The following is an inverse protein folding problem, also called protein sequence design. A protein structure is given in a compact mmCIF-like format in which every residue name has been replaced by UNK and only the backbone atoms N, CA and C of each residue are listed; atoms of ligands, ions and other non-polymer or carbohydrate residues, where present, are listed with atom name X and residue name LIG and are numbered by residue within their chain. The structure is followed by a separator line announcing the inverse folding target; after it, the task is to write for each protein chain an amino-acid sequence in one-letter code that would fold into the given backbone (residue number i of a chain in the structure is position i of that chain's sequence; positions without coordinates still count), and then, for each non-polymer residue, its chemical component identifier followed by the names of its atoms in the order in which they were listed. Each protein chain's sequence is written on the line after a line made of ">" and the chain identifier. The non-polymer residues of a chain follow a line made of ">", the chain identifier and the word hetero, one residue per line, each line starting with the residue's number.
data_IF_181499044200
#
_entry.id   IF_181499044200
#
_cell.length_a   1.000
_cell.length_b   1.000
_cell.length_c   1.000
_cell.angle_alpha   90.00
_cell.angle_beta   90.00
_cell.angle_gamma   90.00
#
_symmetry.space_group_name_H-M   'P 1'
#
loop_
_entity.id
_entity.type
_entity.pdbx_description
1 polymer ?
#
# COMPACT_ATOMS: atom_id res chain seq x y z
N UNK A 1 -7.02 30.03 1.63
CA UNK A 1 -6.18 30.99 1.07
C UNK A 1 -5.34 30.15 0.22
N UNK A 2 -5.13 28.85 1.02
CA UNK A 2 -3.88 27.94 0.30
C UNK A 2 -4.10 27.49 -1.40
N UNK A 3 -5.64 27.49 -1.38
CA UNK A 3 -6.09 26.88 -2.62
C UNK A 3 -6.21 27.46 -3.76
N UNK A 4 -6.48 28.96 -3.58
CA UNK A 4 -6.60 30.29 -4.51
C UNK A 4 -4.92 30.38 -4.72
N UNK A 5 -3.66 30.34 -4.14
CA UNK A 5 -2.69 30.32 -4.11
C UNK A 5 -1.41 28.57 -4.74
N UNK A 6 -2.22 27.57 -4.85
CA UNK A 6 -2.15 26.14 -5.45
C UNK A 6 -2.47 26.44 -7.04
N UNK A 7 -3.59 26.99 -6.94
CA UNK A 7 -4.15 27.40 -8.42
C UNK A 7 -3.24 28.55 -9.01
N UNK A 8 -2.88 29.89 -8.11
CA UNK A 8 -2.19 30.64 -9.35
C UNK A 8 -0.63 30.12 -9.08
N UNK A 9 -0.49 29.42 -9.16
CA UNK A 9 0.92 28.17 -9.03
C UNK A 9 1.19 27.11 -10.53
N UNK A 10 1.67 27.92 -11.64
CA UNK A 10 2.17 27.50 -12.86
C UNK A 10 3.48 26.17 -12.79
N UNK A 11 3.99 26.84 -12.19
CA UNK A 11 5.10 25.85 -11.41
C UNK A 11 4.89 24.28 -10.25
N UNK A 12 3.82 24.75 -9.45
CA UNK A 12 3.06 23.62 -9.43
C UNK A 12 2.27 22.53 -9.80
N UNK A 13 1.39 23.17 -10.38
CA UNK A 13 0.60 23.06 -11.81
C UNK A 13 1.69 21.74 -12.61
N UNK A 14 2.89 22.58 -13.03
CA UNK A 14 3.94 21.66 -14.20
C UNK A 14 4.41 20.74 -13.49
N UNK A 15 4.47 21.07 -12.04
CA UNK A 15 5.11 19.63 -11.09
C UNK A 15 4.44 18.50 -10.96
N UNK A 16 2.98 18.74 -10.69
CA UNK A 16 1.85 18.17 -10.44
C UNK A 16 1.43 16.86 -11.59
N UNK A 17 1.88 17.87 -12.99
CA UNK A 17 1.98 16.91 -14.01
C UNK A 17 2.91 16.25 -14.35
N UNK A 18 4.32 16.02 -13.79
CA UNK A 18 5.24 15.43 -13.86
C UNK A 18 5.54 14.23 -12.95
N UNK A 19 4.36 14.25 -11.89
CA UNK A 19 4.25 13.35 -10.29
C UNK A 19 3.00 12.63 -10.24
N UNK A 20 3.11 11.44 -9.67
CA UNK A 20 1.76 11.27 -9.62
C UNK A 20 1.27 12.19 -8.18
N UNK A 21 -0.18 11.56 -8.06
CA UNK A 21 -0.83 12.62 -7.34
C UNK A 21 -0.32 12.21 -5.80
N UNK A 22 -0.01 11.05 -5.74
CA UNK A 22 0.47 10.34 -4.25
C UNK A 22 1.93 10.94 -4.04
N UNK A 23 2.80 11.62 -4.87
CA UNK A 23 3.79 11.99 -4.77
C UNK A 23 3.78 13.48 -4.48
N UNK A 24 2.78 14.25 -4.83
CA UNK A 24 2.79 15.66 -5.07
C UNK A 24 2.69 16.26 -3.91
N UNK A 25 2.03 15.73 -2.63
CA UNK A 25 2.57 16.48 -1.30
C UNK A 25 3.37 16.81 -0.63
N UNK A 26 4.17 15.74 -1.19
CA UNK A 26 5.75 15.90 -0.70
C UNK A 26 6.51 17.35 -1.29
N UNK A 27 6.22 17.86 -2.31
CA UNK A 27 6.36 18.94 -3.15
C UNK A 27 6.13 20.56 -2.51
N UNK A 28 4.62 20.71 -1.66
CA UNK A 28 4.20 21.51 -1.20
C UNK A 28 5.09 22.03 -0.21
N UNK A 29 5.25 23.36 -0.02
CA UNK A 29 5.83 24.09 0.71
C UNK A 29 5.26 24.52 2.36
N UNK A 30 5.97 24.53 3.26
CA UNK A 30 5.07 24.82 4.40
C UNK A 30 4.06 25.80 4.64
N UNK A 31 4.13 26.68 4.19
CA UNK A 31 3.25 27.99 3.83
C UNK A 31 2.30 27.40 3.30
N UNK A 32 1.77 26.06 2.97
CA UNK A 32 0.64 25.22 2.01
C UNK A 32 0.34 24.00 3.10
N UNK A 33 0.73 24.21 4.86
CA UNK A 33 0.71 23.02 5.48
C UNK A 33 -0.86 22.59 5.33
N UNK A 34 -2.14 23.35 5.33
CA UNK A 34 -3.10 22.58 5.58
C UNK A 34 -3.43 21.80 4.69
N UNK A 35 -3.25 22.38 3.11
CA UNK A 35 -3.06 21.30 1.80
C UNK A 35 -2.76 19.91 2.05
N UNK A 36 -1.28 20.48 2.82
CA UNK A 36 -0.72 19.25 2.69
C UNK A 36 -0.84 17.79 3.73
N UNK A 37 -1.54 18.36 4.81
CA UNK A 37 -2.31 17.70 5.69
C UNK A 37 -3.76 16.95 5.31
N UNK A 38 -4.41 17.64 4.18
CA UNK A 38 -5.90 17.42 3.56
C UNK A 38 -5.42 16.11 2.83
N UNK A 39 -4.13 16.28 1.98
CA UNK A 39 -3.91 15.37 0.90
C UNK A 39 -2.93 14.16 1.94
N UNK A 40 -2.35 14.15 2.91
CA UNK A 40 -1.87 13.25 3.68
C UNK A 40 -3.20 12.45 4.16
N UNK A 41 -4.10 12.92 4.92
CA UNK A 41 -5.19 12.42 5.21
C UNK A 41 -6.36 11.66 4.25
N UNK A 42 -6.46 11.71 2.90
CA UNK A 42 -7.15 11.36 1.73
C UNK A 42 -6.04 10.07 1.46
N UNK A 43 -4.67 10.57 1.25
CA UNK A 43 -3.77 9.38 0.48
C UNK A 43 -4.22 8.37 1.89
N UNK A 44 -4.24 8.98 2.90
CA UNK A 44 -4.19 7.86 4.05
C UNK A 44 -5.40 6.92 4.01
N UNK A 45 -6.65 7.38 3.15
CA UNK A 45 -8.01 6.77 3.44
C UNK A 45 -7.79 5.67 2.37
N UNK A 46 -7.30 6.52 1.15
CA UNK A 46 -7.04 5.42 0.06
C UNK A 46 -5.93 4.45 0.51
N UNK A 47 -4.90 4.56 0.96
CA UNK A 47 -4.22 3.05 1.37
C UNK A 47 -4.52 2.27 2.32
N UNK A 48 -5.19 2.75 3.07
CA UNK A 48 -6.26 1.66 4.45
C UNK A 48 -7.27 1.31 3.83
N UNK A 49 -8.26 1.51 2.77
CA UNK A 49 -8.89 0.61 2.15
C UNK A 49 -8.53 0.28 1.24
N UNK A 50 -7.73 0.21 0.17
CA UNK A 50 -6.97 -0.67 -0.61
C UNK A 50 -6.34 -1.57 0.31
N UNK A 51 -5.76 -1.15 1.34
CA UNK A 51 -4.92 -2.73 1.80
C UNK A 51 -5.94 -3.49 2.86
N UNK A 52 -6.87 -2.92 3.38
CA UNK A 52 -8.40 -3.51 3.96
C UNK A 52 -8.99 -4.51 2.42
N UNK A 53 -8.70 -4.02 1.47
CA UNK A 53 -9.70 -4.96 0.53
C UNK A 53 -8.95 -6.11 -0.27
N UNK A 54 -7.42 -5.60 -0.05
CA UNK A 54 -6.48 -6.67 -0.43
C UNK A 54 -6.15 -7.77 0.66
N UNK A 55 -6.53 -7.63 1.80
CA UNK A 55 -6.80 -8.29 2.99
C UNK A 55 -8.03 -9.63 2.87
N UNK A 56 -8.97 -8.87 2.61
CA UNK A 56 -10.02 -9.47 2.22
C UNK A 56 -10.21 -10.31 1.26
N UNK A 57 -9.65 -9.93 0.26
CA UNK A 57 -9.54 -11.00 -0.34
C UNK A 57 -8.61 -12.22 -0.28
N UNK A 58 -7.86 -11.82 -0.23
CA UNK A 58 -6.32 -12.84 0.66
C UNK A 58 -7.27 -13.52 1.38
N UNK A 59 -8.37 -13.50 2.57
CA UNK A 59 -8.75 -13.97 2.92
C UNK A 59 -9.24 -15.04 2.39
N UNK A 60 -10.51 -14.55 1.60
CA UNK A 60 -11.25 -15.25 0.34
C UNK A 60 -10.58 -15.84 -0.06
N UNK A 61 -9.86 -16.14 -0.94
CA UNK A 61 -8.82 -16.95 -1.45
C UNK A 61 -8.34 -18.01 -0.76
N UNK A 62 -7.78 -18.16 0.56
CA UNK A 62 -7.09 -18.64 1.51
C UNK A 62 -8.40 -19.81 2.44
N UNK A 63 -9.81 -19.40 2.39
CA UNK A 63 -10.33 -19.86 3.15
C UNK A 63 -11.06 -21.10 2.11
N UNK A 64 -10.91 -22.29 2.78
CA UNK A 64 -11.34 -23.65 1.54
C UNK A 64 -12.25 -24.04 2.72
N UNK A 65 -13.54 -25.04 2.17
CA UNK A 65 -14.31 -26.13 2.94
C UNK A 65 -13.21 -26.95 3.99
N UNK A 66 -12.65 -26.79 3.49
CA UNK A 66 -11.35 -28.03 4.33
C UNK A 66 -10.84 -27.36 4.82
N UNK A 67 -10.37 -26.01 5.09
CA UNK A 67 -9.29 -24.89 5.83
C UNK A 67 -10.08 -23.63 6.47
N UNK A 68 -10.30 -23.84 7.71
CA UNK A 68 -10.15 -22.40 8.62
C UNK A 68 -9.21 -21.79 8.43
N UNK A 69 -9.53 -20.35 8.41
CA UNK A 69 -8.58 -19.38 8.45
C UNK A 69 -8.28 -18.96 10.33
N UNK A 70 -7.13 -19.62 10.71
CA UNK A 70 -6.86 -18.92 12.34
C UNK A 70 -5.73 -17.93 12.02
N UNK A 71 -6.12 -17.49 13.45
CA UNK A 71 -5.71 -15.86 14.29
C UNK A 71 -4.13 -16.33 13.18
N UNK A 72 -3.24 -16.97 13.43
CA UNK A 72 -1.89 -17.14 12.89
C UNK A 72 -2.12 -16.87 11.40
N UNK A 73 -2.72 -17.61 10.62
CA UNK A 73 -2.59 -17.17 9.25
C UNK A 73 -3.64 -15.79 8.75
N UNK A 74 -4.38 -14.96 10.02
CA UNK A 74 -5.01 -13.57 9.84
C UNK A 74 -3.44 -12.98 10.17
N UNK A 75 -2.76 -12.94 11.18
CA UNK A 75 -1.30 -12.08 11.81
C UNK A 75 -0.28 -12.40 10.47
N UNK A 76 -0.38 -13.84 10.00
CA UNK A 76 0.41 -13.69 8.25
C UNK A 76 -0.06 -12.88 7.36
N UNK A 77 -0.91 -13.05 7.07
CA UNK A 77 -2.10 -12.07 5.78
C UNK A 77 -2.05 -11.04 6.17
N UNK A 78 -2.08 -9.95 7.25
CA UNK A 78 -2.09 -8.90 7.60
C UNK A 78 -0.10 -8.44 6.89
N UNK A 79 0.39 -8.93 7.78
CA UNK A 79 1.92 -8.30 7.33
C UNK A 79 2.20 -8.62 6.14
N UNK A 80 1.71 -9.60 5.24
CA UNK A 80 2.08 -10.02 3.49
C UNK A 80 1.35 -8.44 3.38
N UNK A 81 0.12 -8.33 3.19
CA UNK A 81 -0.92 -6.88 2.64
C UNK A 81 -0.02 -6.15 3.24
N UNK A 82 0.54 -5.40 4.19
CA UNK A 82 1.02 -3.90 4.68
C UNK A 82 2.22 -4.47 4.56
N UNK A 83 2.83 -4.98 3.50
CA UNK A 83 4.30 -5.02 3.48
C UNK A 83 4.13 -4.05 2.45
N UNK A 84 5.15 -2.84 2.24
CA UNK A 84 5.57 -1.94 1.25
C UNK A 84 6.18 -2.80 0.08
N UNK A 85 7.40 -3.55 0.50
CA UNK A 85 8.27 -4.68 -0.30
C UNK A 85 8.57 -6.04 0.64
N UNK A 86 7.58 -6.70 -0.05
CA UNK A 86 8.23 -8.65 0.50
C UNK A 86 8.92 -9.26 -0.65
N UNK A 87 10.07 -9.60 -0.99
CA UNK A 87 10.65 -9.92 -1.78
C UNK A 87 11.09 -11.05 -1.35
N UNK A 88 10.05 -12.37 -1.75
CA UNK A 88 10.26 -13.94 -1.12
C UNK A 88 11.62 -14.47 -1.38
N UNK A 89 12.39 -14.48 -0.99
CA UNK A 89 14.29 -15.20 -1.03
C UNK A 89 13.64 -16.57 -1.63
N UNK A 90 13.43 -16.69 -2.96
CA UNK A 90 13.17 -17.83 -3.66
C UNK A 90 14.34 -19.24 -3.25
N UNK A 91 15.42 -18.46 -3.74
CA UNK A 91 16.60 -19.83 -3.33
C UNK A 91 16.34 -20.03 -2.04
N UNK A 92 16.53 -19.56 -1.07
CA UNK A 92 16.14 -19.95 0.35
C UNK A 92 15.30 -20.73 0.52
N UNK A 93 14.00 -20.57 -0.34
CA UNK A 93 13.05 -21.30 -0.13
C UNK A 93 12.82 -22.78 -0.38
N UNK A 94 13.23 -22.64 -2.03
CA UNK A 94 13.54 -23.64 -2.71
C UNK A 94 14.45 -24.80 -2.13
N UNK A 95 15.96 -24.37 -1.34
CA UNK A 95 17.57 -24.69 -1.24
C UNK A 95 16.32 -25.79 -0.14
N UNK A 96 15.14 -25.56 1.27
CA UNK A 96 14.65 -26.03 1.87
C UNK A 96 13.46 -26.81 1.77
N UNK A 97 12.55 -26.79 0.54
CA UNK A 97 11.58 -27.62 0.08
C UNK A 97 12.47 -28.69 -0.06
N UNK A 98 12.61 -29.98 0.29
CA UNK A 98 12.71 -31.56 0.19
C UNK A 98 11.87 -31.79 -0.71
N UNK A 99 12.20 -31.95 -1.95
CA UNK A 99 10.76 -32.71 -3.56
C UNK A 99 11.25 -34.01 -2.39
N UNK A 100 9.75 -34.31 -2.05
CA UNK A 100 9.29 -35.32 -1.72
C UNK A 100 8.71 -36.03 -3.28
N UNK A 101 9.31 -36.15 -4.46
CA UNK A 101 9.39 -36.84 -5.39
C UNK A 101 9.75 -37.90 -5.69
N UNK A 102 9.61 -39.01 -4.48
CA UNK A 102 10.69 -40.79 -5.38
C UNK A 102 9.59 -41.58 -3.71
N UNK A 103 8.65 -42.52 -4.07
CA UNK A 103 8.20 -44.04 -3.87
C UNK A 103 7.14 -44.12 -4.75
#
# INVERSE_FOLDING_TARGET
>A
MELIELQCRDTLKSKYDSVCAAQFPCFLSDTLHQLRAQAAQILSMFGSTYLCEQLFCLMKINKTPLRSLTDEHFQSNLRITSAQSLNPDINAIASKKRCRYLA
#
